data_IF_451855301015
#
_entry.id   IF_451855301015
#
_cell.length_a   1.000
_cell.length_b   1.000
_cell.length_c   1.000
_cell.angle_alpha   90.00
_cell.angle_beta   90.00
_cell.angle_gamma   90.00
#
_symmetry.space_group_name_H-M   'P 1'
#
loop_
_entity.id
_entity.type
_entity.pdbx_description
1 polymer ?
#
# COMPACT_ATOMS: atom_id res chain seq x y z
N UNK A 1 9.73 30.96 7.07
CA UNK A 1 9.61 31.04 5.78
C UNK A 1 9.19 32.54 5.81
N UNK A 2 7.93 32.72 6.72
CA UNK A 2 7.24 33.86 6.21
C UNK A 2 8.57 35.01 7.18
N UNK A 3 9.27 35.00 7.93
CA UNK A 3 10.14 35.90 8.75
C UNK A 3 11.61 36.22 8.39
N UNK A 4 12.12 35.20 7.28
CA UNK A 4 13.37 35.72 6.28
C UNK A 4 12.55 36.52 5.15
N UNK A 5 11.75 36.35 4.51
CA UNK A 5 11.08 37.13 3.33
C UNK A 5 10.59 38.76 3.96
N UNK A 6 9.71 38.69 5.53
CA UNK A 6 9.54 39.64 6.27
C UNK A 6 10.48 40.46 6.35
N UNK A 7 11.96 40.24 6.99
CA UNK A 7 12.73 40.66 7.32
C UNK A 7 13.92 40.85 6.24
N UNK A 8 13.60 40.65 4.64
CA UNK A 8 14.46 41.06 3.54
C UNK A 8 13.50 42.20 3.34
N UNK A 9 12.39 41.92 3.18
CA UNK A 9 10.98 43.10 2.62
C UNK A 9 11.58 44.37 3.71
N UNK A 10 11.29 44.07 5.05
CA UNK A 10 11.69 44.89 6.11
C UNK A 10 13.53 45.90 6.31
N UNK A 11 14.04 45.08 5.71
CA UNK A 11 15.34 45.63 5.43
C UNK A 11 15.71 46.49 4.51
N UNK A 12 15.13 45.92 3.20
CA UNK A 12 14.88 46.84 2.18
C UNK A 12 14.37 48.48 2.02
N UNK A 13 12.94 48.30 2.79
CA UNK A 13 12.42 49.76 3.18
C UNK A 13 13.02 50.39 4.20
N UNK A 14 13.81 49.72 4.98
CA UNK A 14 14.79 50.49 5.85
C UNK A 14 15.85 51.51 5.43
N UNK A 15 16.43 50.51 4.51
CA UNK A 15 17.75 50.95 3.33
C UNK A 15 16.92 52.01 2.83
N UNK A 16 15.81 51.90 2.09
CA UNK A 16 15.36 52.92 1.20
C UNK A 16 14.99 54.64 1.98
N UNK A 17 14.78 54.26 3.37
CA UNK A 17 14.34 55.39 3.99
C UNK A 17 14.92 56.00 4.50
N UNK A 18 16.43 55.22 4.92
CA UNK A 18 17.35 56.36 5.12
C UNK A 18 17.98 56.80 4.10
N UNK A 19 18.09 56.02 3.28
CA UNK A 19 18.82 56.60 1.61
C UNK A 19 17.81 58.24 1.30
N UNK A 20 16.33 58.53 1.44
CA UNK A 20 15.71 59.22 1.26
C UNK A 20 16.10 60.68 2.41
N UNK A 21 16.64 59.97 3.45
CA UNK A 21 16.80 61.32 4.58
C UNK A 21 18.24 61.67 4.55
N UNK A 22 19.04 60.72 3.65
CA UNK A 22 20.49 61.42 3.44
C UNK A 22 20.70 62.04 2.06
N UNK A 23 19.42 61.86 1.09
CA UNK A 23 19.51 62.47 0.08
C UNK A 23 19.49 63.72 -0.21
N UNK A 24 19.58 65.08 0.81
CA UNK A 24 19.73 66.03 0.93
C UNK A 24 21.20 66.77 -0.03
N UNK A 25 21.87 65.85 0.22
CA UNK A 25 23.22 66.16 -0.44
C UNK A 25 24.15 65.72 -1.88
N UNK A 26 23.29 64.60 -2.12
CA UNK A 26 24.66 64.08 -3.15
C UNK A 26 23.69 62.95 -4.13
N UNK A 27 23.67 63.57 -5.32
CA UNK A 27 22.60 63.10 -6.17
C UNK A 27 23.24 62.22 -7.33
N UNK A 28 22.52 60.94 -7.31
CA UNK A 28 22.83 60.05 -8.43
C UNK A 28 23.78 58.71 -8.12
N UNK A 29 24.98 58.76 -7.24
CA UNK A 29 25.58 58.15 -6.72
C UNK A 29 25.37 56.65 -5.76
N UNK A 30 24.03 57.83 -4.65
CA UNK A 30 23.31 57.07 -3.79
C UNK A 30 22.16 55.81 -4.40
N UNK A 31 21.52 56.48 -5.62
CA UNK A 31 20.57 56.02 -6.44
C UNK A 31 21.68 54.35 -6.75
N UNK A 32 22.91 54.80 -7.91
CA UNK A 32 23.35 53.82 -8.15
C UNK A 32 23.67 52.48 -7.27
N UNK A 33 24.28 52.79 -6.01
CA UNK A 33 24.11 51.83 -5.23
C UNK A 33 22.89 51.13 -4.17
N UNK A 34 22.04 51.81 -4.47
CA UNK A 34 20.78 51.31 -3.58
C UNK A 34 20.13 49.74 -4.89
N UNK A 35 20.08 50.78 -6.55
CA UNK A 35 19.76 49.93 -7.40
C UNK A 35 21.01 48.25 -7.42
N UNK A 36 22.30 48.64 -7.27
CA UNK A 36 23.23 47.45 -7.09
C UNK A 36 22.43 46.62 -5.81
N UNK A 37 22.55 47.02 -4.32
CA UNK A 37 22.24 46.20 -3.47
C UNK A 37 20.72 45.81 -3.90
N UNK A 38 19.88 46.06 -4.19
CA UNK A 38 18.62 45.62 -4.81
C UNK A 38 18.23 44.79 -5.77
N UNK A 39 18.90 44.48 -6.78
CA UNK A 39 19.58 43.65 -8.01
C UNK A 39 20.53 42.58 -7.58
N UNK A 40 20.69 42.62 -6.47
CA UNK A 40 21.65 41.80 -5.69
C UNK A 40 20.87 40.59 -4.88
N UNK A 41 20.13 41.34 -4.16
CA UNK A 41 18.87 40.46 -3.36
C UNK A 41 17.80 40.17 -3.94
N UNK A 42 17.43 40.38 -5.12
CA UNK A 42 16.46 40.20 -6.12
C UNK A 42 17.09 39.23 -6.39
N UNK A 43 18.17 39.01 -6.54
CA UNK A 43 18.73 37.65 -7.57
C UNK A 43 18.83 36.57 -6.67
N UNK A 44 19.31 37.01 -5.71
CA UNK A 44 19.41 36.24 -4.23
C UNK A 44 18.52 34.89 -4.03
N UNK A 45 16.67 36.13 -3.86
CA UNK A 45 16.13 35.40 -3.47
C UNK A 45 15.29 34.96 -4.77
N UNK A 46 15.64 35.04 -5.99
CA UNK A 46 15.20 34.42 -6.95
C UNK A 46 15.68 32.93 -7.14
N UNK A 47 17.63 33.10 -7.11
CA UNK A 47 17.98 31.84 -6.50
C UNK A 47 17.55 30.78 -5.25
N UNK A 48 17.24 31.84 -3.93
CA UNK A 48 17.06 30.43 -3.27
C UNK A 48 15.43 30.21 -3.09
N UNK A 49 14.42 30.60 -3.90
CA UNK A 49 13.34 30.41 -4.45
C UNK A 49 13.19 29.20 -5.52
N UNK A 50 14.07 29.17 -6.54
CA UNK A 50 14.47 27.63 -7.24
C UNK A 50 14.87 26.94 -6.80
N UNK A 51 15.98 27.06 -5.76
CA UNK A 51 16.96 25.99 -4.88
C UNK A 51 15.29 25.34 -3.95
N UNK A 52 14.37 26.05 -3.31
CA UNK A 52 13.25 25.84 -2.26
C UNK A 52 12.65 24.85 -3.13
N UNK A 53 12.17 25.43 -4.28
CA UNK A 53 11.56 24.64 -5.26
C UNK A 53 11.77 23.06 -5.79
N UNK A 54 12.86 23.05 -5.88
CA UNK A 54 13.96 21.73 -6.57
C UNK A 54 13.76 21.14 -5.29
N UNK A 55 14.31 21.43 -4.20
CA UNK A 55 14.28 20.35 -2.62
C UNK A 55 12.67 20.06 -2.55
N UNK A 56 11.43 20.83 -2.58
CA UNK A 56 10.19 20.61 -2.23
C UNK A 56 10.02 19.41 -3.54
N UNK A 57 10.22 19.78 -4.75
CA UNK A 57 10.04 18.71 -5.91
C UNK A 57 10.89 17.42 -5.66
N UNK A 58 11.65 17.33 -4.80
CA UNK A 58 12.41 16.20 -4.69
C UNK A 58 11.87 15.31 -3.59
N UNK A 59 11.03 16.16 -2.51
CA UNK A 59 10.64 15.69 -1.63
C UNK A 59 8.88 15.18 -1.97
N UNK A 60 8.34 15.60 -2.65
CA UNK A 60 7.22 15.16 -3.65
C UNK A 60 7.17 14.06 -3.99
N UNK A 61 8.58 13.83 -5.22
CA UNK A 61 8.40 12.65 -5.79
C UNK A 61 9.16 11.49 -4.89
N UNK A 62 9.22 11.90 -3.78
CA UNK A 62 10.38 10.36 -3.32
C UNK A 62 8.69 10.15 -2.18
N UNK A 63 8.03 10.96 -1.75
CA UNK A 63 6.71 10.78 -1.18
C UNK A 63 5.78 10.02 -1.95
N UNK A 64 5.80 10.53 -3.32
CA UNK A 64 4.77 9.87 -4.21
C UNK A 64 5.28 8.63 -4.56
N UNK A 65 6.54 8.05 -4.66
CA UNK A 65 7.57 6.74 -4.73
C UNK A 65 7.23 5.62 -4.21
N UNK A 66 7.32 6.32 -2.62
CA UNK A 66 6.76 5.39 -1.34
C UNK A 66 5.43 5.49 -1.19
N UNK A 67 4.50 6.20 -1.48
CA UNK A 67 3.31 6.03 -1.73
C UNK A 67 2.81 5.44 -2.56
N UNK A 68 3.31 4.92 -3.34
CA UNK A 68 3.01 3.95 -4.81
C UNK A 68 3.46 2.82 -4.69
N UNK A 69 4.32 2.70 -3.66
CA UNK A 69 4.94 1.34 -3.36
C UNK A 69 4.22 0.33 -2.38
N UNK A 70 3.66 1.51 -1.34
CA UNK A 70 2.45 1.26 0.02
C UNK A 70 1.14 0.62 -1.11
N UNK A 71 0.72 1.51 -2.00
CA UNK A 71 -0.39 1.21 -2.77
C UNK A 71 -0.04 -0.45 -3.67
N UNK A 72 1.04 -0.25 -4.23
CA UNK A 72 1.15 -1.73 -5.00
C UNK A 72 1.03 -2.82 -3.63
N UNK A 73 1.53 -3.35 -3.11
CA UNK A 73 1.86 -3.84 -1.70
C UNK A 73 0.57 -4.13 -1.56
N UNK A 74 -0.34 -3.24 -1.03
CA UNK A 74 -1.81 -3.11 -0.66
C UNK A 74 -2.56 -3.88 -1.76
N UNK A 75 -2.66 -3.46 -3.09
CA UNK A 75 -3.24 -4.00 -4.18
C UNK A 75 -2.68 -5.53 -4.29
N UNK A 76 -1.55 -5.94 -4.20
CA UNK A 76 -1.13 -7.18 -4.58
C UNK A 76 -1.97 -8.15 -3.41
N UNK A 77 -2.20 -7.80 -1.80
CA UNK A 77 -2.35 -8.34 -1.06
C UNK A 77 -4.35 -8.71 -1.58
N UNK A 78 -4.98 -7.48 -1.70
CA UNK A 78 -6.49 -7.64 -2.58
C UNK A 78 -6.52 -8.76 -3.41
N UNK A 79 -5.49 -9.01 -4.65
CA UNK A 79 -5.63 -9.94 -5.84
C UNK A 79 -5.40 -10.46 -5.06
N UNK A 80 -4.73 -10.89 -4.39
CA UNK A 80 -4.93 -12.44 -3.55
C UNK A 80 -5.67 -12.96 -3.09
N UNK A 81 -6.57 -12.10 -2.33
CA UNK A 81 -7.76 -12.29 -1.90
C UNK A 81 -9.06 -12.59 -2.86
N UNK A 82 -8.73 -11.84 -4.07
CA UNK A 82 -9.82 -12.00 -5.55
C UNK A 82 -9.26 -13.21 -5.96
N UNK A 83 -8.62 -13.76 -6.00
CA UNK A 83 -8.00 -15.38 -6.30
C UNK A 83 -8.53 -16.09 -5.75
N UNK A 84 -8.11 -15.99 -4.58
CA UNK A 84 -9.07 -16.93 -3.44
C UNK A 84 -10.36 -17.23 -3.35
N UNK A 85 -11.02 -16.27 -4.26
CA UNK A 85 -12.78 -16.36 -3.93
C UNK A 85 -12.71 -16.90 -5.74
N UNK A 86 -12.13 -16.35 -6.50
CA UNK A 86 -12.21 -17.18 -7.51
C UNK A 86 -12.11 -18.41 -7.09
N UNK A 87 -11.32 -19.41 -6.59
CA UNK A 87 -10.79 -20.70 -6.30
C UNK A 87 -12.29 -21.34 -5.36
N UNK A 88 -12.63 -20.75 -4.80
CA UNK A 88 -13.78 -20.60 -3.63
C UNK A 88 -15.28 -21.24 -4.86
N UNK A 89 -15.28 -20.18 -5.72
CA UNK A 89 -16.20 -20.40 -6.54
C UNK A 89 -16.28 -21.32 -7.69
N UNK A 90 -15.12 -21.40 -8.22
CA UNK A 90 -14.46 -22.86 -9.04
C UNK A 90 -14.85 -23.82 -8.68
N UNK A 91 -13.98 -24.31 -7.40
CA UNK A 91 -14.35 -25.74 -6.86
C UNK A 91 -15.95 -26.05 -6.23
N UNK A 92 -16.75 -24.89 -5.66
CA UNK A 92 -18.42 -25.11 -5.51
C UNK A 92 -18.69 -25.29 -6.53
N UNK A 93 -18.74 -24.50 -7.83
CA UNK A 93 -19.03 -24.90 -8.91
C UNK A 93 -18.47 -26.55 -9.59
N UNK A 94 -17.32 -27.14 -9.62
CA UNK A 94 -16.99 -28.33 -9.66
C UNK A 94 -17.66 -29.47 -9.04
N UNK A 95 -18.37 -28.96 -7.59
CA UNK A 95 -18.87 -29.97 -6.77
C UNK A 95 -20.16 -30.46 -7.34
N UNK A 96 -20.87 -29.19 -7.42
CA UNK A 96 -22.56 -28.99 -7.85
C UNK A 96 -22.87 -29.11 -9.00
N UNK A 97 -22.11 -29.18 -10.01
CA UNK A 97 -22.36 -29.55 -11.45
C UNK A 97 -21.95 -31.22 -11.93
N UNK A 98 -20.41 -31.48 -11.30
CA UNK A 98 -19.82 -32.27 -11.75
C UNK A 98 -19.49 -33.19 -11.13
N UNK A 99 -19.93 -33.18 -9.50
CA UNK A 99 -19.45 -34.31 -8.23
C UNK A 99 -18.24 -35.04 -8.03
N UNK A 100 -17.24 -33.81 -8.45
CA UNK A 100 -15.94 -33.92 -8.72
C UNK A 100 -15.25 -33.87 -7.22
N UNK A 101 -15.88 -34.92 -6.27
CA UNK A 101 -15.28 -34.00 -4.57
C UNK A 101 -13.66 -33.85 -4.86
N UNK A 102 -12.81 -35.08 -5.07
CA UNK A 102 -11.51 -34.61 -4.86
C UNK A 102 -10.94 -32.98 -5.21
N UNK A 103 -11.53 -32.95 -6.89
CA UNK A 103 -11.21 -31.57 -7.18
C UNK A 103 -11.72 -29.98 -6.62
N UNK A 104 -12.43 -30.55 -6.10
CA UNK A 104 -13.64 -29.72 -4.92
C UNK A 104 -12.55 -29.46 -3.90
N UNK A 105 -12.27 -30.15 -2.96
CA UNK A 105 -11.60 -30.31 -1.78
C UNK A 105 -9.84 -29.60 -2.77
N UNK A 106 -9.19 -29.45 -3.70
CA UNK A 106 -7.84 -29.32 -3.71
C UNK A 106 -8.45 -27.79 -4.30
N UNK A 107 -9.66 -27.52 -4.48
CA UNK A 107 -10.01 -26.31 -5.41
C UNK A 107 -10.17 -25.22 -3.77
N UNK A 108 -10.97 -25.91 -2.69
CA UNK A 108 -10.70 -25.17 -1.55
C UNK A 108 -9.73 -25.06 -0.60
N UNK A 109 -9.01 -25.95 -1.27
CA UNK A 109 -7.38 -25.84 -0.22
C UNK A 109 -6.36 -24.61 -1.21
N UNK A 110 -6.58 -24.33 -2.37
CA UNK A 110 -6.07 -23.55 -3.15
C UNK A 110 -6.44 -22.21 -2.37
N UNK A 111 -7.85 -22.10 -2.27
CA UNK A 111 -8.71 -20.98 -1.60
C UNK A 111 -8.21 -20.51 -0.71
N UNK A 112 -7.86 -21.79 0.13
CA UNK A 112 -7.05 -21.14 1.50
C UNK A 112 -5.59 -20.40 1.61
N UNK A 113 -5.24 -21.44 0.61
CA UNK A 113 -3.57 -20.84 0.54
C UNK A 113 -3.42 -19.58 -0.12
N UNK A 114 -3.91 -19.24 -0.47
CA UNK A 114 -4.46 -17.72 -1.50
C UNK A 114 -4.95 -16.93 -0.49
N UNK A 115 -6.12 -17.23 -0.18
CA UNK A 115 -6.92 -16.28 1.32
C UNK A 115 -5.66 -15.89 2.42
N UNK A 116 -4.52 -16.72 2.75
CA UNK A 116 -3.69 -16.67 3.60
C UNK A 116 -2.53 -15.76 3.40
N UNK A 117 -2.34 -15.69 2.00
CA UNK A 117 -1.85 -14.15 1.58
C UNK A 117 -1.92 -13.14 1.50
N UNK A 118 -4.12 -13.36 1.61
CA UNK A 118 -4.73 -12.45 0.79
C UNK A 118 -4.72 -10.79 2.23
N UNK A 119 -5.52 -9.97 1.81
CA UNK A 119 -6.01 -8.46 2.85
C UNK A 119 -6.72 -9.69 3.79
N UNK A 120 -7.67 -10.52 3.36
CA UNK A 120 -8.53 -10.92 4.00
C UNK A 120 -9.37 -12.09 3.88
N UNK A 121 -9.31 -12.57 5.37
CA UNK A 121 -9.48 -14.36 5.20
C UNK A 121 -11.19 -14.91 5.73
N UNK A 122 -11.87 -14.08 5.23
CA UNK A 122 -13.44 -14.81 5.15
C UNK A 122 -13.15 -15.63 3.88
N UNK A 123 -12.47 -15.75 3.90
CA UNK A 123 -12.44 -17.03 2.34
C UNK A 123 -11.96 -18.31 2.92
N UNK A 124 -11.64 -17.91 4.09
CA UNK A 124 -10.68 -19.36 4.91
C UNK A 124 -11.88 -19.99 5.20
N UNK A 125 -12.40 -19.11 5.89
CA UNK A 125 -13.82 -19.42 7.17
C UNK A 125 -14.67 -20.17 6.34
N UNK A 126 -15.38 -19.59 4.70
CA UNK A 126 -16.07 -19.88 4.19
C UNK A 126 -15.64 -21.18 3.43
N UNK A 127 -14.51 -21.67 3.29
CA UNK A 127 -13.87 -22.46 2.84
C UNK A 127 -14.00 -23.87 3.82
N UNK A 128 -13.34 -23.46 4.68
CA UNK A 128 -13.72 -25.01 5.87
C UNK A 128 -15.63 -24.74 6.37
N UNK A 129 -16.18 -24.11 6.13
CA UNK A 129 -17.78 -24.19 7.00
C UNK A 129 -18.11 -24.93 5.46
N UNK A 130 -17.82 -24.43 4.42
CA UNK A 130 -18.33 -25.38 3.62
C UNK A 130 -17.48 -26.89 3.09
N UNK A 131 -16.51 -27.20 3.19
CA UNK A 131 -15.75 -28.75 3.65
C UNK A 131 -16.43 -29.05 4.93
N UNK A 132 -17.31 -28.57 5.66
CA UNK A 132 -17.14 -29.23 7.48
C UNK A 132 -19.17 -29.60 6.75
N UNK A 133 -19.82 -28.49 6.12
CA UNK A 133 -21.69 -28.62 6.32
C UNK A 133 -22.00 -29.06 5.15
N UNK A 134 -20.95 -28.66 4.05
CA UNK A 134 -21.86 -29.31 2.52
C UNK A 134 -21.23 -30.67 1.75
N UNK A 135 -20.21 -31.03 2.37
CA UNK A 135 -19.63 -32.43 1.89
C UNK A 135 -19.95 -33.38 3.02
N UNK A 136 -20.73 -34.07 2.82
CA UNK A 136 -20.63 -35.72 3.71
C UNK A 136 -19.66 -36.27 3.86
N UNK A 137 -19.22 -36.61 4.48
CA UNK A 137 -17.65 -37.56 5.01
C UNK A 137 -17.72 -39.07 3.95
N UNK A 138 -18.41 -39.38 3.17
CA UNK A 138 -19.07 -40.52 2.48
C UNK A 138 -18.52 -39.93 1.05
N UNK A 139 -18.47 -38.88 0.79
CA UNK A 139 -17.94 -38.25 -0.41
C UNK A 139 -17.00 -37.27 -0.24
N UNK A 140 -16.09 -37.29 1.05
CA UNK A 140 -14.66 -36.42 1.04
C UNK A 140 -13.65 -37.30 0.62
N UNK A 141 -13.25 -37.26 -0.74
CA UNK A 141 -12.15 -37.57 -1.39
C UNK A 141 -10.73 -36.90 -1.36
N UNK A 142 -9.82 -37.78 -0.76
CA UNK A 142 -8.34 -36.62 -0.76
C UNK A 142 -7.50 -37.94 -1.33
N UNK A 143 -6.51 -36.81 -2.18
CA UNK A 143 -5.44 -38.00 -3.09
C UNK A 143 -4.53 -37.55 -1.99
N UNK A 144 -4.10 -39.25 -1.13
CA UNK A 144 -3.51 -39.59 -0.49
C UNK A 144 -1.59 -38.31 -0.40
N UNK A 145 -0.78 -38.42 -1.33
CA UNK A 145 0.13 -37.39 -1.49
C UNK A 145 -0.01 -36.13 -1.10
N UNK A 146 -1.58 -35.26 -0.89
CA UNK A 146 -1.92 -34.12 -0.65
C UNK A 146 -2.16 -34.32 0.83
N UNK A 147 -2.69 -34.87 1.40
CA UNK A 147 -3.02 -35.27 2.88
C UNK A 147 -1.83 -34.19 3.83
N UNK A 148 -0.45 -34.30 3.31
CA UNK A 148 0.65 -33.50 4.46
C UNK A 148 0.13 -32.18 3.96
N UNK A 149 0.27 -31.84 3.06
CA UNK A 149 0.09 -30.10 2.27
C UNK A 149 -1.28 -29.53 2.98
N UNK A 150 -2.55 -30.72 2.76
CA UNK A 150 -3.28 -30.06 3.55
C UNK A 150 -3.53 -29.84 5.02
N UNK A 151 -2.56 -30.09 5.74
CA UNK A 151 -2.34 -30.17 6.92
C UNK A 151 -1.47 -29.63 7.61
N UNK A 152 -0.34 -29.12 6.39
CA UNK A 152 0.34 -27.88 6.78
C UNK A 152 -0.26 -27.06 6.58
N UNK A 153 -1.07 -26.68 5.51
CA UNK A 153 -2.08 -25.57 5.33
C UNK A 153 -2.55 -24.96 6.76
N UNK A 154 -3.52 -26.41 7.36
CA UNK A 154 -4.04 -26.22 8.20
C UNK A 154 -3.58 -25.05 9.60
N UNK A 155 -2.23 -26.16 9.50
CA UNK A 155 -1.34 -25.38 10.79
C UNK A 155 -1.57 -24.17 11.22
N UNK A 156 -1.59 -23.41 9.90
CA UNK A 156 -0.94 -21.98 9.83
C UNK A 156 -2.37 -21.29 10.34
N UNK A 157 -3.63 -22.29 10.15
CA UNK A 157 -4.36 -20.67 10.71
C UNK A 157 -5.26 -21.11 11.73
N UNK A 158 -5.18 -19.99 12.47
CA UNK A 158 -6.13 -20.14 14.08
C UNK A 158 -7.30 -19.78 13.73
N UNK A 159 -8.05 -21.29 13.45
CA UNK A 159 -9.67 -21.20 13.75
C UNK A 159 -9.95 -21.94 14.48
N UNK A 160 -10.94 -22.61 15.87
CA UNK A 160 -11.94 -23.60 16.48
C UNK A 160 -12.12 -24.62 15.60
N UNK A 161 -12.72 -24.66 14.14
CA UNK A 161 -13.53 -25.21 13.07
C UNK A 161 -12.08 -25.92 12.39
N UNK A 162 -11.05 -25.62 12.35
CA UNK A 162 -9.59 -26.13 11.70
C UNK A 162 -9.38 -27.50 12.49
N UNK A 163 -9.66 -27.56 13.80
CA UNK A 163 -9.36 -29.62 14.19
C UNK A 163 -10.95 -30.20 13.49
N UNK A 164 -12.09 -29.57 13.69
CA UNK A 164 -13.03 -30.47 13.08
C UNK A 164 -12.82 -31.21 11.34
N UNK A 165 -11.92 -30.13 10.77
CA UNK A 165 -11.78 -30.64 9.28
C UNK A 165 -10.53 -31.32 9.66
N UNK A 166 -9.77 -31.32 10.42
CA UNK A 166 -8.70 -32.04 10.49
C UNK A 166 -8.97 -33.38 10.91
N UNK A 167 -9.67 -33.62 11.67
CA UNK A 167 -10.64 -34.99 12.06
C UNK A 167 -11.11 -35.65 11.02
N UNK A 168 -11.94 -34.56 10.11
CA UNK A 168 -12.45 -35.22 8.93
C UNK A 168 -11.27 -35.67 7.47
N UNK A 169 -10.03 -35.24 7.87
CA UNK A 169 -9.90 -35.52 6.48
C UNK A 169 -9.16 -36.72 7.24
N UNK A 170 -8.78 -36.92 8.59
CA UNK A 170 -7.92 -38.18 8.86
C UNK A 170 -8.83 -39.40 8.55
N UNK A 171 -10.54 -39.39 8.86
CA UNK A 171 -11.25 -39.86 8.29
C UNK A 171 -11.56 -40.29 7.33
N UNK A 172 -10.97 -39.38 6.11
CA UNK A 172 -11.76 -39.25 4.72
C UNK A 172 -11.00 -40.51 3.84
N UNK A 173 -11.73 -41.09 2.70
CA UNK A 173 -11.09 -41.99 2.33
C UNK A 173 -9.84 -41.56 0.94
N UNK A 174 -9.21 -42.31 0.95
CA UNK A 174 -7.65 -42.26 0.31
C UNK A 174 -7.47 -42.91 -1.08
N UNK A 175 -7.73 -41.90 -2.21
CA UNK A 175 -7.88 -42.60 -3.60
C UNK A 175 -6.29 -42.46 -3.92
#
# INVERSE_FOLDING_TARGET
>A
MKWILVIVVSFSLIISFVCISTSRCYNVDVYAFIIAVLTLLVTLLIGFQIYNAIEVNKKLNEMQRIAAKAAYKENERYNHTTIAVVYYITAIDCYKRQNISEKTVDGLFCCIEEALKGKFQFPIDMSISYMLDNMPSNNFLIQKSKKEIYMRILYKINNDRVQELITKINSAYEK
#
